data_IF_251044739951
#
_entry.id   IF_251044739951
#
_cell.length_a   1.000
_cell.length_b   1.000
_cell.length_c   1.000
_cell.angle_alpha   90.00
_cell.angle_beta   90.00
_cell.angle_gamma   90.00
#
_symmetry.space_group_name_H-M   'P 1'
#
loop_
_entity.id
_entity.type
_entity.pdbx_description
1 polymer ?
#
# COMPACT_ATOMS: atom_id res chain seq x y z
N UNK A 1 -2.97 -10.93 4.98
CA UNK A 1 -2.72 -9.96 5.05
C UNK A 1 -4.11 -9.05 4.50
N UNK A 2 -4.75 -8.90 5.89
CA UNK A 2 -6.06 -8.20 5.76
C UNK A 2 -6.22 -6.95 6.04
N UNK A 3 -5.06 -5.81 6.93
CA UNK A 3 -5.45 -4.65 7.51
C UNK A 3 -4.62 -3.71 6.57
N UNK A 4 -3.53 -4.36 5.71
CA UNK A 4 -3.24 -3.15 4.71
C UNK A 4 -3.57 -3.16 3.13
N UNK A 5 -4.67 -4.05 3.00
CA UNK A 5 -5.00 -4.33 1.72
C UNK A 5 -6.39 -4.10 1.67
N UNK A 6 -7.27 -4.25 2.99
CA UNK A 6 -9.09 -3.89 2.64
C UNK A 6 -9.30 -2.58 2.36
N UNK A 7 -10.04 -1.80 1.35
CA UNK A 7 -10.23 -0.50 0.77
C UNK A 7 -9.02 0.50 0.38
N UNK A 8 -7.95 -0.04 0.32
CA UNK A 8 -7.23 0.17 -0.87
C UNK A 8 -6.26 1.24 0.78
N UNK A 9 -6.39 0.74 1.52
CA UNK A 9 -5.80 1.48 2.88
C UNK A 9 -6.46 2.79 3.31
N UNK A 10 -7.52 3.33 2.65
CA UNK A 10 -8.62 4.49 2.88
C UNK A 10 -9.64 3.95 4.00
N UNK A 11 -9.66 2.84 4.43
CA UNK A 11 -9.80 2.34 5.64
C UNK A 11 -9.44 3.43 7.43
N UNK A 12 -10.39 3.43 7.85
CA UNK A 12 -10.21 4.63 9.17
C UNK A 12 -9.02 3.43 10.00
N UNK A 13 -9.26 2.07 9.92
CA UNK A 13 -8.61 0.81 10.52
C UNK A 13 -7.36 0.70 9.82
N UNK A 14 -6.95 1.28 8.30
CA UNK A 14 -5.49 0.83 7.70
C UNK A 14 -4.95 1.02 8.11
N UNK A 15 -3.69 -0.20 7.98
CA UNK A 15 -2.25 0.00 8.89
C UNK A 15 -1.25 1.01 7.99
N UNK A 16 -1.23 2.31 8.50
CA UNK A 16 0.14 3.14 7.90
C UNK A 16 1.51 2.99 8.53
N UNK A 17 1.41 1.94 9.60
CA UNK A 17 2.90 2.17 10.31
C UNK A 17 2.25 0.40 10.98
N UNK A 18 3.29 -0.30 10.65
CA UNK A 18 3.84 -1.46 10.89
C UNK A 18 5.60 -0.73 11.58
N UNK A 19 5.08 -1.43 13.12
CA UNK A 19 6.37 -1.51 14.23
C UNK A 19 7.09 -3.01 14.05
N UNK A 20 8.05 -3.39 13.61
CA UNK A 20 8.84 -4.34 13.67
C UNK A 20 9.91 -4.33 14.79
N UNK A 21 10.01 -5.97 15.08
CA UNK A 21 11.67 -5.61 15.85
C UNK A 21 12.74 -5.95 14.67
N UNK A 22 14.01 -5.47 15.13
CA UNK A 22 14.99 -5.39 14.30
C UNK A 22 15.26 -7.21 13.63
N UNK A 23 15.40 -7.82 14.56
CA UNK A 23 15.57 -9.44 14.75
C UNK A 23 14.90 -10.02 12.67
N UNK A 24 13.55 -8.99 13.01
CA UNK A 24 12.61 -10.05 11.63
C UNK A 24 12.75 -9.06 10.74
N UNK A 25 12.79 -7.96 10.55
CA UNK A 25 13.11 -6.92 9.47
C UNK A 25 13.13 -7.22 8.30
N UNK A 26 14.47 -7.46 8.03
CA UNK A 26 14.53 -7.98 6.68
C UNK A 26 13.68 -9.15 5.58
N UNK A 27 13.38 -10.64 7.38
CA UNK A 27 12.77 -11.34 6.64
C UNK A 27 11.16 -11.07 6.14
N UNK A 28 10.71 -10.30 6.99
CA UNK A 28 9.29 -10.00 6.97
C UNK A 28 9.05 -8.25 6.03
N UNK A 29 10.28 -7.64 5.62
CA UNK A 29 9.94 -6.67 3.97
C UNK A 29 9.85 -7.45 2.90
N UNK A 30 10.86 -8.42 2.66
CA UNK A 30 10.92 -9.77 1.79
C UNK A 30 9.58 -10.46 1.40
N UNK A 31 9.43 -10.90 2.47
CA UNK A 31 7.54 -11.91 2.31
C UNK A 31 6.58 -10.79 2.41
N UNK A 32 6.78 -9.24 2.54
CA UNK A 32 5.60 -8.76 2.65
C UNK A 32 5.61 -7.96 1.57
N UNK A 33 6.50 -7.48 0.73
CA UNK A 33 7.04 -6.99 -0.35
C UNK A 33 6.47 -8.18 -1.62
N UNK A 34 6.73 -9.18 -1.69
CA UNK A 34 6.34 -10.52 -2.08
C UNK A 34 5.27 -10.27 -2.29
N UNK A 35 4.07 -10.84 -1.06
CA UNK A 35 2.45 -11.05 -1.15
C UNK A 35 2.02 -9.67 -1.28
N UNK A 36 2.67 -8.08 -1.57
CA UNK A 36 1.99 -7.03 -2.55
C UNK A 36 2.45 -7.36 -3.45
N UNK A 37 3.39 -7.51 -4.17
CA UNK A 37 3.59 -8.12 -5.73
C UNK A 37 2.78 -8.69 -6.89
N UNK A 38 2.46 -9.71 -6.09
CA UNK A 38 1.32 -10.71 -6.06
C UNK A 38 -0.16 -9.84 -6.22
N UNK A 39 -0.82 -8.79 -5.89
CA UNK A 39 -2.03 -8.26 -6.10
C UNK A 39 -2.18 -7.78 -7.10
N UNK A 40 -3.58 -8.19 -7.66
CA UNK A 40 -4.19 -7.68 -8.70
C UNK A 40 -4.46 -6.43 -8.82
N UNK A 41 -4.05 -5.29 -9.11
CA UNK A 41 -4.85 -4.18 -9.35
C UNK A 41 -5.59 -3.96 -10.88
N UNK A 42 -6.80 -4.29 -10.96
CA UNK A 42 -7.96 -3.58 -11.74
C UNK A 42 -8.91 -3.30 -11.68
N UNK A 43 -10.03 -2.65 -12.78
CA UNK A 43 -11.32 -1.76 -12.01
C UNK A 43 -12.26 -2.97 -11.31
N UNK A 44 -12.69 -2.51 -10.60
CA UNK A 44 -13.42 -3.34 -9.29
C UNK A 44 -14.18 -3.86 -9.54
N UNK A 45 -14.83 -4.18 -11.12
CA UNK A 45 -16.23 -4.99 -11.26
C UNK A 45 -15.95 -6.03 -11.99
N UNK A 46 -14.64 -6.55 -11.60
CA UNK A 46 -14.33 -8.10 -11.96
C UNK A 46 -13.86 -8.58 -10.38
N UNK A 47 -15.19 -9.97 -9.82
CA UNK A 47 -14.74 -10.90 -8.82
C UNK A 47 -12.97 -11.15 -8.51
N UNK A 48 -12.55 -11.25 -9.47
CA UNK A 48 -10.98 -11.76 -9.50
C UNK A 48 -10.01 -10.60 -9.03
N UNK A 49 -10.95 -9.56 -8.37
CA UNK A 49 -9.94 -7.97 -8.35
C UNK A 49 -9.49 -8.17 -6.58
N UNK A 50 -7.68 -8.48 -6.54
CA UNK A 50 -7.54 -8.22 -4.74
C UNK A 50 -7.95 -6.60 -5.11
N UNK A 51 -7.48 -5.58 -5.46
CA UNK A 51 -7.65 -4.22 -4.70
C UNK A 51 -7.89 -3.52 -6.21
N UNK A 52 -9.38 -3.01 -5.86
CA UNK A 52 -9.71 -2.12 -6.84
C UNK A 52 -9.45 -0.93 -6.93
N UNK A 53 -10.31 0.03 -7.81
CA UNK A 53 -9.63 1.86 -7.84
C UNK A 53 -10.14 2.53 -6.54
N UNK A 54 -9.54 3.47 -6.41
CA UNK A 54 -10.37 4.87 -5.48
C UNK A 54 -11.34 5.27 -6.46
N UNK A 55 -12.47 5.30 -5.64
CA UNK A 55 -13.92 5.60 -5.90
C UNK A 55 -13.33 7.55 -6.49
N UNK A 56 -12.31 8.01 -6.08
CA UNK A 56 -12.46 9.73 -6.35
C UNK A 56 -10.83 9.92 -6.83
N UNK A 57 -10.99 10.71 -7.49
CA UNK A 57 -9.27 10.85 -8.17
C UNK A 57 -8.44 11.99 -7.40
N UNK A 58 -9.09 12.66 -6.61
CA UNK A 58 -8.55 13.40 -5.53
C UNK A 58 -7.11 13.22 -4.75
N UNK A 59 -7.55 11.51 -4.20
CA UNK A 59 -6.78 10.79 -2.86
C UNK A 59 -5.36 10.25 -3.84
N UNK A 60 -5.67 10.20 -5.49
CA UNK A 60 -4.60 9.83 -6.41
C UNK A 60 -3.27 10.89 -5.88
N UNK A 61 -3.60 12.08 -6.49
CA UNK A 61 -3.13 13.25 -6.52
C UNK A 61 -2.38 13.54 -5.14
N UNK A 62 -2.41 13.49 -4.33
CA UNK A 62 -2.28 13.63 -2.51
C UNK A 62 -1.36 12.44 -2.26
N UNK A 63 -1.51 11.09 -3.37
CA UNK A 63 -0.38 10.22 -3.04
C UNK A 63 1.15 10.48 -3.64
N UNK A 64 0.11 10.73 -4.74
CA UNK A 64 1.50 11.06 -5.72
C UNK A 64 2.63 12.48 -5.34
N UNK A 65 1.68 13.27 -4.54
CA UNK A 65 2.11 14.47 -4.21
C UNK A 65 3.45 14.09 -2.89
N UNK A 66 2.79 12.91 -2.08
CA UNK A 66 3.83 12.63 -0.95
C UNK A 66 4.82 11.59 -1.26
N UNK A 67 4.43 11.06 -2.21
CA UNK A 67 5.31 10.07 -2.95
C UNK A 67 7.18 11.04 -3.81
N UNK A 68 6.73 12.42 -3.96
CA UNK A 68 7.44 13.00 -4.78
C UNK A 68 8.16 13.76 -3.37
N UNK A 69 7.55 14.12 -2.58
CA UNK A 69 8.46 14.38 -1.09
C UNK A 69 9.04 13.72 -0.65
N UNK A 70 8.66 12.56 -0.61
CA UNK A 70 9.38 11.10 0.31
C UNK A 70 10.94 10.86 -0.63
N UNK A 71 10.51 10.83 -1.94
CA UNK A 71 11.32 10.28 -2.94
C UNK A 71 12.51 11.67 -2.57
N UNK A 72 12.34 12.99 -2.67
CA UNK A 72 13.37 14.05 -2.59
C UNK A 72 13.66 13.92 -1.15
N UNK A 73 13.16 13.90 -0.21
CA UNK A 73 14.06 13.85 1.63
C UNK A 73 14.86 12.20 1.15
N UNK A 74 14.52 11.65 0.91
CA UNK A 74 15.63 10.15 0.82
C UNK A 74 16.92 10.08 -0.35
N UNK A 75 16.83 11.49 -0.84
CA UNK A 75 18.10 11.57 -2.08
C UNK A 75 19.01 12.40 -1.35
N UNK A 76 18.88 13.48 -0.23
CA UNK A 76 19.65 14.81 -0.28
C UNK A 76 20.04 13.64 1.29
#
# INVERSE_FOLDING_TARGET
>A
MVAKRRDLGEACTAVNRIYLHASVETQFVEKFTAGLATLKITDGLDPSVDVGRWSMSRPVIRLRRLLTMLCRVSLS
#
